data_IF_068087484762
#
_entry.id   IF_068087484762
#
_cell.length_a   1.000
_cell.length_b   1.000
_cell.length_c   1.000
_cell.angle_alpha   90.00
_cell.angle_beta   90.00
_cell.angle_gamma   90.00
#
_symmetry.space_group_name_H-M   'P 1'
#
loop_
_entity.id
_entity.type
_entity.pdbx_description
1 polymer ?
#
# COMPACT_ATOMS: atom_id res chain seq x y z
N UNK A 1 5.43 18.52 2.04
CA UNK A 1 4.37 18.17 0.73
C UNK A 1 3.08 17.76 1.33
N UNK A 2 2.35 17.96 0.37
CA UNK A 2 1.02 17.50 0.93
C UNK A 2 0.90 16.06 -0.18
N UNK A 3 0.54 14.46 0.41
CA UNK A 3 0.52 13.16 -0.09
C UNK A 3 -0.60 12.94 0.08
N UNK A 4 -1.03 12.53 -1.25
CA UNK A 4 -2.01 11.27 -0.98
C UNK A 4 -0.90 9.94 -1.28
N UNK A 5 -1.36 9.02 -0.41
CA UNK A 5 -0.94 7.55 -0.06
C UNK A 5 -1.42 6.71 -0.63
N UNK A 6 -1.18 5.54 -2.00
CA UNK A 6 -1.86 4.66 -2.47
C UNK A 6 -1.90 3.55 -1.71
N UNK A 7 -2.88 3.26 -0.65
CA UNK A 7 -3.83 2.25 -0.26
C UNK A 7 -4.21 1.30 -0.03
N UNK A 8 -3.97 0.40 -0.23
CA UNK A 8 -3.79 -1.36 -0.07
C UNK A 8 -4.81 -1.96 1.01
N UNK A 9 -4.29 -1.15 2.28
CA UNK A 9 -4.94 -1.90 3.45
C UNK A 9 -4.45 -2.54 3.67
N UNK A 10 -2.93 -2.82 2.91
CA UNK A 10 -1.97 -4.09 3.84
C UNK A 10 -0.80 -3.44 4.36
N UNK A 11 0.04 -4.44 4.98
CA UNK A 11 1.12 -3.52 5.87
C UNK A 11 2.10 -2.56 5.06
N UNK A 12 2.20 -2.87 3.83
CA UNK A 12 3.32 -2.17 3.26
C UNK A 12 2.69 -0.61 3.25
N UNK A 13 1.65 -0.81 2.48
CA UNK A 13 1.05 0.75 2.08
C UNK A 13 0.89 1.08 3.23
N UNK A 14 0.48 0.79 4.67
CA UNK A 14 0.49 1.18 5.92
C UNK A 14 1.98 1.64 6.44
N UNK A 15 2.80 0.98 6.57
CA UNK A 15 3.92 1.79 6.55
C UNK A 15 4.63 2.93 5.96
N UNK A 16 4.42 2.63 4.88
CA UNK A 16 4.90 3.43 3.98
C UNK A 16 3.99 4.94 4.04
N UNK A 17 3.16 5.03 4.24
CA UNK A 17 2.39 6.29 4.83
C UNK A 17 2.80 6.52 6.21
N UNK A 18 2.88 5.58 7.04
CA UNK A 18 3.48 6.15 8.09
C UNK A 18 5.02 6.63 8.25
N UNK A 19 5.68 6.66 7.77
CA UNK A 19 7.02 6.82 6.84
C UNK A 19 7.19 7.89 6.74
N UNK A 20 6.41 8.17 5.79
CA UNK A 20 6.16 8.99 4.85
C UNK A 20 5.71 10.63 6.23
N UNK A 21 4.73 10.00 6.79
CA UNK A 21 4.01 11.18 7.81
C UNK A 21 5.69 11.66 9.07
N UNK A 22 5.90 10.42 9.15
CA UNK A 22 7.25 10.82 9.80
C UNK A 22 8.53 11.90 9.67
N UNK A 23 8.63 11.51 7.78
CA UNK A 23 9.61 12.32 7.10
C UNK A 23 8.81 13.68 7.14
N UNK A 24 7.50 14.01 7.87
CA UNK A 24 6.73 15.40 7.67
C UNK A 24 6.25 16.21 6.74
N UNK A 25 5.78 14.80 5.83
CA UNK A 25 4.82 14.93 4.23
C UNK A 25 3.62 14.66 5.17
N UNK A 26 2.89 15.63 4.74
CA UNK A 26 0.93 15.95 5.45
C UNK A 26 0.31 14.67 3.94
N UNK A 27 0.13 13.73 4.59
CA UNK A 27 -0.54 12.52 3.77
C UNK A 27 -2.39 13.29 4.19
N UNK A 28 -2.74 13.80 2.98
CA UNK A 28 -4.07 14.17 3.14
C UNK A 28 -5.15 13.17 2.53
N UNK A 29 -4.86 12.61 1.64
CA UNK A 29 -5.55 11.69 1.17
C UNK A 29 -5.53 9.93 1.09
N UNK A 30 -6.31 8.85 1.00
CA UNK A 30 -5.84 7.51 0.98
C UNK A 30 -6.10 7.17 -0.34
N UNK A 31 -5.88 6.50 -1.36
CA UNK A 31 -6.73 6.62 -2.41
C UNK A 31 -6.15 4.70 -2.94
N UNK A 32 -7.32 4.16 -3.01
CA UNK A 32 -7.50 2.89 -3.44
C UNK A 32 -8.47 2.58 -4.88
N UNK A 33 -8.10 1.83 -5.36
CA UNK A 33 -7.87 1.43 -6.95
C UNK A 33 -8.81 -0.01 -6.69
N UNK A 34 -10.10 0.14 -6.79
CA UNK A 34 -11.44 -1.18 -6.19
C UNK A 34 -11.58 -1.67 -8.24
N UNK A 35 -11.67 -2.97 -7.66
CA UNK A 35 -12.29 -4.25 -8.87
C UNK A 35 -13.84 -3.54 -9.05
N UNK A 36 -14.38 -3.45 -7.54
CA UNK A 36 -15.77 -3.43 -7.62
C UNK A 36 -16.26 -2.63 -6.31
N UNK A 37 -17.77 -2.20 -6.29
CA UNK A 37 -17.24 -1.25 -4.99
C UNK A 37 -17.24 -2.12 -3.42
N UNK A 38 -17.26 -3.49 -3.63
CA UNK A 38 -17.10 -4.19 -2.66
C UNK A 38 -15.72 -4.56 -1.95
N UNK A 39 -14.79 -4.35 -3.04
CA UNK A 39 -13.72 -4.66 -3.21
C UNK A 39 -12.28 -4.24 -3.76
N UNK A 40 -11.41 -4.01 -2.80
CA UNK A 40 -10.27 -3.61 -3.42
C UNK A 40 -9.55 -4.82 -4.82
N UNK A 41 -8.45 -3.90 -5.61
CA UNK A 41 -7.85 -4.35 -6.48
C UNK A 41 -6.24 -5.39 -5.90
N UNK A 42 -6.38 -6.49 -6.41
CA UNK A 42 -5.12 -7.00 -6.21
C UNK A 42 -5.39 -7.90 -4.70
N UNK A 43 -5.12 -7.19 -3.90
CA UNK A 43 -5.90 -7.90 -2.14
C UNK A 43 -7.46 -8.15 -2.06
N UNK A 44 -8.15 -8.04 -2.73
CA UNK A 44 -9.35 -8.33 -2.01
C UNK A 44 -10.04 -7.82 -1.42
N UNK A 45 -9.64 -6.53 -0.39
CA UNK A 45 -9.80 -6.08 0.72
C UNK A 45 -11.43 -5.66 0.56
N UNK A 46 -12.24 -5.84 1.78
CA UNK A 46 -13.59 -5.30 1.62
C UNK A 46 -13.59 -4.01 1.96
N UNK A 47 -14.51 -3.22 1.37
CA UNK A 47 -14.46 -2.05 0.96
C UNK A 47 -14.68 -1.08 2.35
N UNK A 48 -15.68 -1.96 3.68
CA UNK A 48 -16.02 -1.46 4.85
C UNK A 48 -14.91 -1.81 5.36
N UNK A 49 -13.63 -2.38 5.43
CA UNK A 49 -12.29 -2.98 5.87
C UNK A 49 -11.51 -1.49 5.81
N UNK A 50 -11.72 -1.01 4.70
CA UNK A 50 -11.17 0.08 4.18
C UNK A 50 -11.55 0.95 4.63
N UNK A 51 -12.53 1.15 4.95
CA UNK A 51 -13.34 2.68 5.45
C UNK A 51 -12.98 3.07 7.05
N UNK A 52 -13.02 1.15 7.97
CA UNK A 52 -12.90 1.47 8.93
C UNK A 52 -11.52 1.90 9.11
N UNK A 53 -10.48 1.47 8.31
CA UNK A 53 -8.78 1.70 8.46
C UNK A 53 -8.74 3.31 8.45
N UNK A 54 -9.94 3.62 7.52
CA UNK A 54 -9.88 5.52 7.18
C UNK A 54 -10.19 5.95 8.00
N UNK A 55 -11.35 5.85 8.60
CA UNK A 55 -11.79 6.52 10.10
C UNK A 55 -10.69 5.83 11.32
N UNK A 56 -10.04 4.96 11.68
CA UNK A 56 -9.19 5.08 12.40
C UNK A 56 -7.96 5.56 12.37
N UNK A 57 -7.48 6.03 11.35
CA UNK A 57 -6.58 6.59 10.91
C UNK A 57 -6.55 8.17 10.86
N UNK A 58 -7.87 8.67 10.70
CA UNK A 58 -8.13 10.09 10.62
C UNK A 58 -8.21 10.59 9.34
N UNK A 59 -7.56 10.06 8.24
CA UNK A 59 -7.43 10.13 7.02
C UNK A 59 -8.25 10.23 5.65
N UNK A 60 -9.24 10.60 5.17
CA UNK A 60 -10.16 10.23 4.25
C UNK A 60 -9.52 9.84 2.97
N UNK A 61 -10.61 8.47 2.39
CA UNK A 61 -10.55 7.72 1.60
C UNK A 61 -10.96 8.15 0.48
N UNK A 62 -9.88 7.66 -0.68
CA UNK A 62 -10.92 8.11 -2.39
C UNK A 62 -10.72 6.41 -2.75
N UNK A 63 -11.97 5.98 -3.26
CA UNK A 63 -11.93 4.70 -3.92
C UNK A 63 -12.83 4.95 -5.56
N UNK A 64 -11.57 4.16 -6.14
CA UNK A 64 -12.05 4.42 -7.85
C UNK A 64 -12.71 2.75 -8.33
N UNK A 65 -13.22 2.35 -8.69
CA UNK A 65 -13.58 1.54 -9.21
C UNK A 65 -12.99 1.46 -10.44
N UNK A 66 -12.41 0.25 -11.02
CA UNK A 66 -11.18 0.06 -12.55
C UNK A 66 -11.67 -1.52 -13.18
N UNK A 67 -11.29 -1.52 -14.23
CA UNK A 67 -11.12 -2.57 -15.33
C UNK A 67 -9.36 -2.81 -15.02
N UNK A 68 -8.81 -4.03 -15.40
CA UNK A 68 -7.63 -3.83 -16.13
C UNK A 68 -7.51 -3.33 -17.15
N UNK A 69 -8.46 -2.99 -18.71
CA UNK A 69 -7.97 -1.94 -19.76
C UNK A 69 -8.37 -0.56 -18.94
N UNK A 70 -8.77 -0.09 -17.93
CA UNK A 70 -9.12 1.66 -17.63
C UNK A 70 -8.40 1.53 -16.58
N UNK A 71 -7.41 0.47 -15.89
CA UNK A 71 -6.83 0.86 -14.52
C UNK A 71 -5.79 1.99 -14.97
N UNK A 72 -4.39 2.13 -15.55
CA UNK A 72 -4.08 3.67 -15.67
C UNK A 72 -4.90 4.89 -15.72
N UNK A 73 -5.49 4.65 -16.98
CA UNK A 73 -6.18 6.00 -16.79
C UNK A 73 -7.39 6.61 -16.12
N UNK A 74 -7.84 5.42 -14.96
CA UNK A 74 -8.43 5.83 -13.87
C UNK A 74 -8.26 5.99 -12.46
N UNK A 75 -7.04 5.97 -12.81
CA UNK A 75 -5.60 6.17 -11.55
C UNK A 75 -4.63 7.59 -12.08
N UNK A 76 -5.13 7.75 -13.29
CA UNK A 76 -4.39 8.96 -13.19
C UNK A 76 -5.41 9.99 -13.31
N UNK A 77 -7.05 10.06 -13.33
CA UNK A 77 -7.84 10.56 -13.37
C UNK A 77 -8.17 11.25 -11.60
N UNK A 78 -7.76 9.78 -10.83
CA UNK A 78 -8.03 9.89 -9.75
C UNK A 78 -6.68 10.83 -9.00
N UNK A 79 -5.62 10.36 -9.86
CA UNK A 79 -4.45 11.69 -9.19
C UNK A 79 -4.61 12.92 -9.52
N UNK A 80 -5.15 13.52 -10.98
CA UNK A 80 -5.00 14.83 -11.48
C UNK A 80 -6.28 15.30 -10.47
N UNK A 81 -7.65 14.50 -10.06
CA UNK A 81 -8.42 15.40 -8.53
C UNK A 81 -8.25 15.92 -7.79
N UNK A 82 -6.90 14.71 -6.68
CA UNK A 82 -6.15 14.96 -6.09
C UNK A 82 -5.27 16.28 -6.40
N UNK A 83 -4.53 16.34 -7.29
CA UNK A 83 -4.21 17.31 -7.64
C UNK A 83 -4.53 18.38 -7.93
N UNK A 84 -5.33 18.63 -8.47
CA UNK A 84 -6.49 19.87 -8.26
C UNK A 84 -6.79 20.42 -6.85
N UNK A 85 -7.02 19.61 -5.60
CA UNK A 85 -7.05 19.63 -4.28
C UNK A 85 -5.57 19.79 -3.71
N UNK A 86 -4.77 20.24 -4.19
CA UNK A 86 -3.36 20.49 -3.90
C UNK A 86 -2.26 19.31 -3.75
N UNK A 87 -2.49 18.41 -4.13
CA UNK A 87 -1.70 16.89 -3.58
C UNK A 87 -0.52 17.37 -4.61
N UNK A 88 0.86 17.26 -3.68
CA UNK A 88 2.43 17.44 -4.66
C UNK A 88 2.49 16.43 -5.20
N UNK A 89 2.51 15.09 -4.28
CA UNK A 89 3.10 13.83 -4.64
C UNK A 89 2.40 12.93 -4.50
N UNK A 90 2.50 11.46 -4.33
CA UNK A 90 2.39 9.90 -4.29
C UNK A 90 2.83 9.19 -3.62
N UNK A 91 2.69 8.43 -2.21
CA UNK A 91 3.38 7.61 -1.38
C UNK A 91 3.06 6.65 -1.61
N UNK A 92 3.95 5.29 -2.11
CA UNK A 92 3.58 4.01 -2.46
C UNK A 92 4.24 3.13 -1.24
N UNK A 93 3.55 1.91 -1.36
CA UNK A 93 4.56 0.49 -0.23
C UNK A 93 5.34 -0.25 -0.79
N UNK A 94 5.67 -0.04 -2.23
CA UNK A 94 6.27 -0.74 -3.03
C UNK A 94 7.60 -1.01 -2.56
N UNK A 95 7.92 -2.17 -2.28
CA UNK A 95 9.71 -2.55 -2.30
C UNK A 95 10.43 -2.52 -3.61
N UNK A 96 9.42 -3.42 -3.93
CA UNK A 96 10.04 -3.62 -5.81
C UNK A 96 9.07 -3.64 -7.02
N UNK A 97 9.51 -3.33 -8.13
CA UNK A 97 8.57 -3.59 -9.29
C UNK A 97 7.58 -4.45 -9.03
N UNK A 98 6.56 -3.64 -9.03
CA UNK A 98 5.04 -4.27 -8.71
C UNK A 98 4.93 -5.12 -10.34
N UNK A 99 5.17 -6.78 -10.40
CA UNK A 99 4.95 -7.44 -11.53
C UNK A 99 3.82 -7.41 -12.96
N UNK A 100 2.74 -6.62 -12.09
CA UNK A 100 1.68 -6.19 -13.36
C UNK A 100 1.60 -4.65 -13.74
N UNK A 101 2.93 -4.38 -13.32
CA UNK A 101 3.19 -3.31 -14.44
C UNK A 101 4.23 -3.03 -14.79
N UNK A 102 4.83 -2.00 -16.03
CA UNK A 102 6.69 -2.17 -16.28
C UNK A 102 7.04 -1.54 -15.77
N UNK A 103 8.50 -1.78 -15.76
CA UNK A 103 9.24 -1.15 -14.61
C UNK A 103 9.23 0.22 -15.08
N UNK A 104 9.37 1.78 -13.92
CA UNK A 104 9.41 2.52 -13.96
C UNK A 104 7.84 3.12 -14.52
N UNK A 105 6.75 2.26 -14.31
CA UNK A 105 5.43 2.98 -14.75
C UNK A 105 5.05 3.96 -13.77
N UNK A 106 4.96 3.75 -12.12
CA UNK A 106 4.95 5.19 -11.47
C UNK A 106 5.83 6.29 -11.42
N UNK A 107 6.79 6.33 -11.89
CA UNK A 107 7.36 7.58 -12.31
C UNK A 107 6.77 8.26 -13.83
N UNK A 108 6.26 7.20 -14.59
CA UNK A 108 6.49 8.06 -16.20
C UNK A 108 4.71 8.21 -15.58
N UNK A 109 3.81 7.66 -14.69
CA UNK A 109 2.50 8.27 -14.76
C UNK A 109 2.64 9.37 -13.70
N UNK A 110 3.58 9.23 -12.57
CA UNK A 110 3.78 10.67 -12.23
C UNK A 110 4.47 12.04 -12.55
N UNK A 111 4.91 11.64 -13.54
CA UNK A 111 5.86 12.50 -14.64
C UNK A 111 4.87 13.47 -15.63
N UNK A 112 3.64 12.57 -16.02
CA UNK A 112 2.55 12.87 -17.04
C UNK A 112 1.61 13.68 -16.34
N UNK A 113 1.27 13.07 -14.79
CA UNK A 113 0.22 14.01 -13.92
C UNK A 113 1.07 15.19 -13.51
N UNK A 114 2.26 15.25 -13.14
CA UNK A 114 3.23 16.15 -12.39
C UNK A 114 2.60 16.06 -11.12
N UNK A 115 3.01 14.63 -10.73
CA UNK A 115 3.56 14.65 -8.85
C UNK A 115 4.71 13.84 -8.93
N UNK A 116 5.25 14.19 -7.44
CA UNK A 116 6.55 13.31 -7.24
C UNK A 116 6.27 12.30 -6.69
N UNK A 117 6.18 11.49 -7.16
CA UNK A 117 6.74 9.97 -6.34
C UNK A 117 7.67 9.46 -5.27
N UNK A 118 7.22 9.25 -3.77
CA UNK A 118 7.58 8.66 -2.89
C UNK A 118 7.51 7.45 -2.03
N UNK A 119 8.91 6.88 -2.39
CA UNK A 119 9.07 5.44 -2.00
C UNK A 119 10.14 4.72 -0.91
N UNK A 120 9.10 5.26 0.49
CA UNK A 120 9.58 5.24 2.02
C UNK A 120 10.74 3.46 2.16
N UNK A 121 10.00 2.75 1.06
CA UNK A 121 9.96 1.18 1.23
C UNK A 121 11.00 0.77 0.29
N UNK A 122 11.25 1.50 -0.90
CA UNK A 122 12.02 1.01 -2.32
C UNK A 122 13.23 0.81 -2.15
N UNK A 123 13.31 -0.80 -2.57
CA UNK A 123 14.82 -1.02 -2.60
C UNK A 123 15.17 -1.27 -1.27
N UNK A 124 14.82 -1.41 0.07
CA UNK A 124 14.99 -1.64 1.78
C UNK A 124 15.38 -2.84 1.96
N UNK A 125 16.06 -3.88 2.32
CA UNK A 125 16.03 -4.96 3.28
C UNK A 125 14.72 -5.13 3.53
N UNK A 126 14.23 -6.28 3.56
CA UNK A 126 12.52 -6.99 3.74
C UNK A 126 12.69 -7.23 5.39
N UNK A 127 13.92 -7.60 5.76
CA UNK A 127 13.94 -7.96 7.03
C UNK A 127 13.94 -6.83 7.49
N UNK A 128 14.78 -6.07 7.25
CA UNK A 128 14.43 -4.82 8.42
C UNK A 128 13.45 -3.97 8.36
N UNK A 129 12.68 -4.23 6.80
CA UNK A 129 11.15 -3.42 7.02
C UNK A 129 10.17 -3.89 8.04
N UNK A 130 10.35 -5.38 8.22
CA UNK A 130 9.54 -6.14 8.88
C UNK A 130 10.10 -5.56 10.53
N UNK A 131 11.03 -5.82 10.73
CA UNK A 131 11.56 -5.74 12.05
C UNK A 131 11.10 -4.47 12.54
N UNK A 132 11.25 -3.07 11.96
CA UNK A 132 10.87 -1.52 11.86
C UNK A 132 9.37 -1.57 11.87
N UNK A 133 8.12 -2.58 11.59
CA UNK A 133 6.92 -2.75 11.63
C UNK A 133 6.54 -2.83 12.78
N UNK A 134 7.26 -4.04 13.11
CA UNK A 134 7.30 -4.95 14.49
C UNK A 134 7.15 -3.84 16.03
N UNK A 135 8.82 -3.22 15.38
CA UNK A 135 9.09 -2.36 16.28
C UNK A 135 8.19 -1.09 16.96
N UNK A 136 7.60 -0.30 15.79
CA UNK A 136 6.94 0.87 15.60
C UNK A 136 5.57 0.28 16.09
N UNK A 137 5.15 -0.88 16.39
CA UNK A 137 3.76 -1.23 17.25
C UNK A 137 2.68 -1.98 16.32
N UNK A 138 3.31 -1.53 14.83
CA UNK A 138 1.92 -2.13 14.35
C UNK A 138 1.83 -3.59 13.97
N UNK A 139 0.14 -3.67 13.82
CA UNK A 139 -0.12 -5.02 13.95
C UNK A 139 -0.72 -5.25 12.42
N UNK A 140 -0.48 -6.92 12.20
CA UNK A 140 -0.89 -7.07 10.71
C UNK A 140 -1.27 -8.48 10.91
N UNK A 141 -2.32 -9.60 9.92
CA UNK A 141 -3.07 -10.52 9.76
C UNK A 141 -2.60 -11.34 8.70
N UNK A 142 -1.91 -12.06 8.69
CA UNK A 142 -1.83 -13.11 7.23
C UNK A 142 -3.12 -13.18 6.70
N UNK A 143 -3.73 -12.97 5.83
CA UNK A 143 -4.69 -12.93 5.55
C UNK A 143 -4.84 -13.70 3.94
N UNK A 144 -3.35 -14.17 3.08
CA UNK A 144 -3.21 -14.75 2.05
C UNK A 144 -1.72 -15.40 2.13
N UNK A 145 -1.43 -16.65 1.64
CA UNK A 145 -0.39 -17.41 1.42
C UNK A 145 -0.09 -18.04 -0.10
N UNK A 146 0.80 -17.70 -0.81
CA UNK A 146 1.28 -18.72 -1.38
C UNK A 146 1.46 -20.05 -1.43
N UNK A 147 1.10 -20.78 -1.31
CA UNK A 147 0.80 -22.46 -0.93
C UNK A 147 1.96 -23.56 -0.80
N UNK A 148 2.59 -22.71 -2.08
CA UNK A 148 3.97 -23.55 -2.61
C UNK A 148 5.17 -23.35 -1.63
N UNK A 149 4.48 -22.34 -1.01
CA UNK A 149 5.74 -21.25 0.12
C UNK A 149 5.95 -21.75 1.48
N UNK A 150 4.11 -21.34 2.10
CA UNK A 150 3.76 -21.37 2.97
C UNK A 150 2.59 -22.26 3.55
N UNK A 151 1.93 -23.43 4.18
CA UNK A 151 1.27 -23.90 4.46
C UNK A 151 0.03 -22.76 5.08
N UNK A 152 -1.35 -24.14 5.07
CA UNK A 152 -2.44 -23.21 5.90
C UNK A 152 -2.32 -22.67 6.67
N UNK A 153 -2.02 -23.21 7.95
CA UNK A 153 -1.55 -22.95 9.15
C UNK A 153 -0.91 -21.35 9.76
N UNK A 154 -0.48 -21.01 8.57
CA UNK A 154 0.24 -20.00 8.50
C UNK A 154 -0.93 -18.81 8.68
N UNK A 155 -2.28 -18.72 7.87
CA UNK A 155 -3.38 -17.79 7.36
C UNK A 155 -4.21 -17.32 9.06
N UNK A 156 -4.35 -16.57 9.34
CA UNK A 156 -4.70 -15.86 10.45
C UNK A 156 -3.97 -15.14 11.52
N UNK A 157 -2.54 -16.02 11.41
CA UNK A 157 -1.51 -15.86 12.25
C UNK A 157 -1.18 -13.97 12.29
N UNK A 158 -0.83 -13.58 13.80
CA UNK A 158 -0.26 -11.98 13.40
C UNK A 158 1.24 -12.35 12.92
N UNK A 159 1.58 -10.74 12.52
CA UNK A 159 3.26 -10.65 12.64
C UNK A 159 3.77 -9.91 13.37
N UNK A 160 3.98 -11.08 14.54
CA UNK A 160 4.80 -10.78 15.76
C UNK A 160 6.52 -10.93 15.41
N UNK A 161 7.21 -11.25 16.28
CA UNK A 161 8.63 -11.51 16.39
C UNK A 161 8.86 -13.09 16.45
N UNK A 162 8.12 -13.63 16.99
CA UNK A 162 7.56 -15.19 16.80
C UNK A 162 7.51 -15.07 14.93
N UNK A 163 6.49 -14.59 14.70
CA UNK A 163 6.18 -15.41 13.40
C UNK A 163 7.42 -14.91 12.78
N UNK A 164 7.78 -13.79 12.78
CA UNK A 164 9.51 -13.51 11.63
C UNK A 164 10.62 -14.57 12.04
N UNK A 165 10.60 -15.01 13.13
CA UNK A 165 11.85 -16.71 13.78
C UNK A 165 10.80 -17.66 13.08
N UNK A 166 9.75 -18.24 12.90
CA UNK A 166 9.43 -18.88 12.30
C UNK A 166 9.44 -18.66 10.70
N UNK A 167 9.11 -17.53 10.54
CA UNK A 167 9.42 -17.57 8.95
C UNK A 167 10.95 -18.17 8.38
N UNK A 168 12.21 -17.26 9.29
CA UNK A 168 13.31 -17.80 9.14
C UNK A 168 13.91 -19.33 9.29
N UNK A 169 13.21 -20.12 9.73
CA UNK A 169 13.32 -21.73 10.22
C UNK A 169 13.20 -22.10 8.92
N UNK A 170 11.83 -21.59 8.06
CA UNK A 170 11.68 -22.21 7.00
C UNK A 170 12.78 -22.21 5.57
N UNK A 171 13.65 -21.37 5.64
CA UNK A 171 15.07 -21.32 4.69
C UNK A 171 13.97 -20.67 3.42
N UNK A 172 13.43 -20.09 3.40
CA UNK A 172 12.86 -19.42 2.30
C UNK A 172 13.38 -18.14 2.12
#
# INVERSE_FOLDING_TARGET
MKLVASWSGGKDSCFACYKAIQEGHAVSHLLTMMSDPQKSNFHMIPSDLLDAQSEAIGIPIEKWTTTPATYEQDFKKALLKLKAEGVEGIVTGDVFDVALHEAGWLERICKEVGLVPVRPLWHRDTTQILREFIAAGFKAVLVRVKTELLGLEWLGREITQAFFDDLCRLGT
#
